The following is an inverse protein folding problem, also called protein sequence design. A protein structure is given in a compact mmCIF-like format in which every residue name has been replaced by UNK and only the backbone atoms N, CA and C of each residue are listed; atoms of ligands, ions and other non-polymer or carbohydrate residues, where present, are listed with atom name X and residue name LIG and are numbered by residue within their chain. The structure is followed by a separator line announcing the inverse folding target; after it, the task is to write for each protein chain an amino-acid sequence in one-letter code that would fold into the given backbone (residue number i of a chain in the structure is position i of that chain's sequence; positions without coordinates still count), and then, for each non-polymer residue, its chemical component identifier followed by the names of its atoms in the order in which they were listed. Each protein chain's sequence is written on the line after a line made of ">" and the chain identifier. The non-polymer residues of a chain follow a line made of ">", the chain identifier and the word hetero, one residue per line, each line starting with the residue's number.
data_IF_336393741722
#
_entry.id   IF_336393741722
#
_cell.length_a   1.000
_cell.length_b   1.000
_cell.length_c   1.000
_cell.angle_alpha   90.00
_cell.angle_beta   90.00
_cell.angle_gamma   90.00
#
_symmetry.space_group_name_H-M   'P 1'
#
loop_
_entity.id
_entity.type
_entity.pdbx_description
1 polymer ?
#
# COMPACT_ATOMS: atom_id res chain seq x y z
N UNK A 1 -3.87 18.49 3.16
CA UNK A 1 -2.42 18.61 3.10
C UNK A 1 -1.99 17.06 1.84
N UNK A 2 -1.41 17.53 0.78
CA UNK A 2 -1.04 16.44 -0.20
C UNK A 2 0.02 15.45 0.16
N UNK A 3 0.28 14.41 0.12
CA UNK A 3 1.13 13.30 0.74
C UNK A 3 2.50 14.02 0.05
N UNK A 4 2.59 14.64 -0.84
CA UNK A 4 4.21 14.79 -1.81
C UNK A 4 4.55 15.96 -0.25
N UNK A 5 3.78 17.23 0.13
CA UNK A 5 4.02 17.83 1.21
C UNK A 5 4.42 17.08 2.20
N UNK A 6 3.76 16.32 2.89
CA UNK A 6 3.75 15.42 3.81
C UNK A 6 5.40 14.90 4.14
N UNK A 7 5.28 13.98 3.16
CA UNK A 7 6.39 13.37 3.27
C UNK A 7 7.58 14.50 2.68
N UNK A 8 7.57 15.42 2.08
CA UNK A 8 8.51 16.34 2.24
C UNK A 8 8.82 17.28 3.53
N UNK A 9 7.90 17.26 4.49
CA UNK A 9 7.85 17.58 5.84
C UNK A 9 8.91 16.75 6.20
N UNK A 10 8.29 15.47 6.33
CA UNK A 10 8.91 14.57 7.19
C UNK A 10 10.58 14.70 6.56
N UNK A 11 10.91 15.06 5.43
CA UNK A 11 12.18 14.70 4.88
C UNK A 11 13.09 15.46 5.56
N UNK A 12 12.62 16.97 5.62
CA UNK A 12 13.05 17.92 6.40
C UNK A 12 13.01 17.85 7.68
N UNK A 13 12.36 17.44 8.42
CA UNK A 13 12.51 16.89 10.10
C UNK A 13 14.18 15.70 10.17
N UNK A 14 13.50 14.97 9.28
CA UNK A 14 15.07 13.92 8.85
C UNK A 14 16.02 14.49 8.86
N UNK A 15 16.43 15.90 8.12
CA UNK A 15 17.75 16.64 7.73
C UNK A 15 18.21 17.41 8.89
N UNK A 16 16.94 18.08 9.67
CA UNK A 16 17.09 18.84 10.86
C UNK A 16 17.94 17.72 12.15
N UNK A 17 17.41 16.74 12.36
CA UNK A 17 17.37 15.65 13.34
C UNK A 17 18.63 15.11 13.23
N UNK A 18 19.87 15.22 11.74
CA UNK A 18 20.45 14.29 11.14
C UNK A 18 20.46 12.92 10.97
N UNK A 19 19.69 12.38 11.11
CA UNK A 19 18.98 11.14 10.39
C UNK A 19 19.55 10.51 8.99
N UNK A 20 20.63 10.83 8.64
CA UNK A 20 20.55 10.52 7.38
C UNK A 20 20.46 9.46 6.92
N UNK A 21 19.81 8.27 7.27
CA UNK A 21 19.02 7.18 6.59
C UNK A 21 17.92 7.42 6.14
N UNK A 22 16.56 8.05 7.26
CA UNK A 22 15.80 8.29 7.00
C UNK A 22 15.07 9.31 5.69
N UNK A 23 16.31 10.49 5.79
CA UNK A 23 16.47 11.18 4.80
C UNK A 23 16.38 10.85 3.47
N UNK A 24 17.33 9.88 3.47
CA UNK A 24 17.73 9.31 2.33
C UNK A 24 16.78 8.25 1.51
N UNK A 25 15.49 7.55 2.72
CA UNK A 25 14.27 7.03 2.18
C UNK A 25 13.27 7.66 1.43
N UNK A 26 12.89 9.12 2.83
CA UNK A 26 12.28 9.89 2.30
C UNK A 26 12.44 10.78 1.20
N UNK A 27 13.58 11.01 0.68
CA UNK A 27 13.91 11.73 -0.61
C UNK A 27 13.73 10.66 -2.06
N UNK A 28 13.75 9.47 -1.36
CA UNK A 28 13.58 8.56 -2.22
C UNK A 28 12.12 7.88 -3.35
N UNK A 29 11.80 8.02 -1.99
CA UNK A 29 9.71 8.36 -1.96
C UNK A 29 9.29 9.45 -2.22
N UNK A 30 9.56 10.82 -1.79
CA UNK A 30 9.33 12.32 -2.34
C UNK A 30 9.77 12.01 -4.12
N UNK A 31 10.71 11.21 -4.66
CA UNK A 31 11.19 11.57 -6.12
C UNK A 31 9.96 10.55 -6.65
N UNK A 32 9.92 9.16 -6.06
CA UNK A 32 8.84 8.53 -7.23
C UNK A 32 7.27 9.23 -7.05
N UNK A 33 6.81 9.82 -5.69
CA UNK A 33 6.03 10.57 -5.77
C UNK A 33 5.83 11.82 -7.02
N UNK A 34 6.36 12.67 -6.90
CA UNK A 34 6.58 13.98 -8.04
C UNK A 34 6.83 13.24 -9.25
N UNK A 35 7.32 11.98 -9.50
CA UNK A 35 7.58 11.42 -11.22
C UNK A 35 6.15 10.37 -11.40
N UNK A 36 5.14 10.67 -10.12
CA UNK A 36 3.80 9.80 -10.39
C UNK A 36 3.45 11.26 -11.09
N UNK A 37 3.35 12.66 -10.42
CA UNK A 37 2.57 13.66 -10.04
C UNK A 37 2.63 13.75 -12.09
N UNK A 38 4.23 13.98 -12.20
CA UNK A 38 4.70 14.59 -13.80
C UNK A 38 4.36 13.35 -14.83
N UNK A 39 3.73 12.57 -14.59
CA UNK A 39 3.54 11.32 -14.94
C UNK A 39 2.02 11.46 -15.23
N UNK A 40 1.62 11.74 -14.62
CA UNK A 40 -0.20 11.79 -14.60
C UNK A 40 -0.30 13.48 -15.39
N UNK A 41 0.41 14.33 -15.22
CA UNK A 41 0.45 15.69 -15.21
C UNK A 41 -0.68 16.49 -14.83
N UNK A 42 -0.78 15.47 -13.60
CA UNK A 42 -1.54 16.74 -12.44
C UNK A 42 -1.51 16.27 -11.34
N UNK A 43 -2.12 16.79 -10.26
CA UNK A 43 -1.85 16.59 -8.78
C UNK A 43 -2.52 14.74 -8.41
N UNK A 44 -1.49 14.60 -7.38
CA UNK A 44 -2.20 12.50 -7.34
C UNK A 44 -3.16 13.11 -5.77
N UNK A 45 -4.17 12.38 -6.25
CA UNK A 45 -5.47 11.81 -5.19
C UNK A 45 -4.37 11.51 -4.08
N UNK A 46 -5.12 11.19 -2.68
CA UNK A 46 -4.50 10.29 -1.87
C UNK A 46 -4.15 8.65 -2.40
N UNK A 47 -5.44 8.51 -2.80
CA UNK A 47 -5.40 6.89 -3.19
C UNK A 47 -4.47 7.00 -4.26
N UNK A 48 -4.01 7.53 -5.45
CA UNK A 48 -2.83 7.44 -6.02
C UNK A 48 -1.80 6.95 -5.57
N UNK A 49 -1.34 8.41 -4.43
CA UNK A 49 -0.31 8.28 -3.73
C UNK A 49 0.11 6.96 -2.58
N UNK A 50 -0.85 6.48 -2.70
CA UNK A 50 -1.01 5.23 -1.79
C UNK A 50 -0.83 3.93 -2.82
N UNK A 51 -1.19 4.51 -4.25
CA UNK A 51 -1.03 3.25 -4.80
C UNK A 51 0.90 2.99 -4.96
N UNK A 52 1.34 4.50 -5.34
CA UNK A 52 2.44 5.07 -5.41
C UNK A 52 3.77 4.23 -4.60
N UNK A 53 3.29 4.91 -3.43
CA UNK A 53 4.29 4.31 -2.15
C UNK A 53 3.99 3.07 -1.96
N UNK A 54 2.99 2.21 -1.76
CA UNK A 54 2.77 0.79 -1.91
C UNK A 54 4.10 -0.19 -3.16
N UNK A 55 3.76 0.56 -4.19
CA UNK A 55 4.71 0.33 -5.25
C UNK A 55 6.12 -0.17 -4.90
N UNK A 56 6.51 1.27 -4.09
CA UNK A 56 7.90 1.36 -3.91
C UNK A 56 8.31 0.49 -2.74
N UNK A 57 7.37 0.15 -1.72
CA UNK A 57 7.35 -0.80 -0.50
C UNK A 57 7.59 -2.12 -1.22
N UNK A 58 6.74 -2.54 -2.30
CA UNK A 58 6.76 -3.98 -3.00
C UNK A 58 8.29 -3.91 -3.26
N UNK A 59 8.53 -3.32 -4.15
CA UNK A 59 9.60 -3.17 -4.99
C UNK A 59 11.07 -3.26 -3.86
N UNK A 60 10.94 -2.49 -2.96
CA UNK A 60 11.87 -2.59 -1.97
C UNK A 60 11.61 -4.33 -1.40
N UNK A 61 11.05 -4.65 -0.48
CA UNK A 61 9.81 -6.06 -0.62
C UNK A 61 11.19 -6.90 -1.50
N UNK A 62 10.36 -7.18 -2.85
CA UNK A 62 11.21 -8.09 -3.62
C UNK A 62 13.25 -7.98 -3.55
N UNK A 63 13.15 -6.92 -3.89
CA UNK A 63 15.07 -6.24 -3.17
C UNK A 63 15.39 -7.21 -2.17
N UNK A 64 15.10 -6.95 -1.19
CA UNK A 64 15.09 -7.41 0.21
C UNK A 64 15.22 -8.86 0.37
N UNK A 65 13.97 -9.49 -0.41
CA UNK A 65 14.20 -11.13 -0.60
C UNK A 65 14.73 -11.53 -1.39
N UNK A 66 15.34 -10.85 -2.41
CA UNK A 66 16.59 -11.12 -3.18
C UNK A 66 17.64 -10.89 -3.20
N UNK A 67 18.02 -10.47 -1.79
CA UNK A 67 19.22 -10.07 -1.19
C UNK A 67 20.17 -11.29 -0.48
N UNK A 68 21.05 -11.60 -0.79
CA UNK A 68 21.68 -12.64 -0.17
C UNK A 68 22.01 -12.10 1.56
N UNK A 69 22.04 -13.21 2.41
CA UNK A 69 21.92 -13.31 3.57
C UNK A 69 23.16 -12.48 4.36
N UNK A 70 24.09 -12.66 3.61
CA UNK A 70 25.00 -12.33 4.11
C UNK A 70 26.02 -10.70 3.83
N UNK A 71 24.46 -10.06 3.00
CA UNK A 71 24.60 -8.41 2.69
C UNK A 71 23.97 -8.10 3.58
N UNK A 72 23.99 -7.88 5.13
CA UNK A 72 23.30 -7.62 6.10
C UNK A 72 23.25 -5.83 6.26
N UNK A 73 23.87 -5.23 5.74
CA UNK A 73 23.70 -3.45 5.55
C UNK A 73 22.76 -3.20 4.36
N UNK A 74 22.65 -4.05 2.94
CA UNK A 74 21.83 -4.12 2.57
C UNK A 74 20.20 -4.58 2.79
N UNK A 75 19.98 -5.44 3.74
CA UNK A 75 19.26 -6.07 4.11
C UNK A 75 18.39 -4.87 5.13
N UNK A 76 19.34 -4.00 6.13
CA UNK A 76 19.00 -3.05 7.03
C UNK A 76 18.40 -2.21 6.61
N UNK A 77 19.16 -1.41 5.55
CA UNK A 77 18.27 -0.46 4.68
C UNK A 77 17.37 -0.53 4.14
N UNK A 78 17.04 -1.85 2.97
CA UNK A 78 15.95 -2.39 3.14
C UNK A 78 14.59 -2.11 3.72
N UNK A 79 14.82 -2.70 5.32
CA UNK A 79 13.93 -2.93 6.07
C UNK A 79 13.35 -1.63 6.92
N UNK A 80 14.59 -0.98 6.85
CA UNK A 80 14.78 0.78 7.30
C UNK A 80 13.75 1.67 6.15
N UNK A 81 14.05 0.99 4.82
CA UNK A 81 13.30 2.08 3.78
C UNK A 81 11.79 1.51 3.75
N UNK A 82 11.35 0.07 3.60
CA UNK A 82 9.96 -0.35 4.23
C UNK A 82 9.04 0.45 5.40
N UNK A 83 9.88 0.23 6.22
CA UNK A 83 9.43 1.14 7.55
C UNK A 83 8.91 2.70 7.76
N UNK A 84 10.24 3.31 6.71
CA UNK A 84 9.87 4.45 6.71
C UNK A 84 8.99 4.54 5.54
N UNK A 85 8.34 4.07 4.70
CA UNK A 85 7.61 4.00 3.90
C UNK A 85 6.26 3.93 4.09
N UNK A 86 5.98 2.61 5.19
CA UNK A 86 5.09 1.94 5.73
C UNK A 86 4.39 3.84 6.71
N UNK A 87 4.99 4.06 7.14
CA UNK A 87 4.12 5.83 7.97
C UNK A 87 3.42 6.41 6.91
N UNK A 88 3.47 6.52 5.62
CA UNK A 88 3.07 7.40 4.68
C UNK A 88 1.57 6.49 3.91
N UNK A 89 1.51 5.61 4.65
CA UNK A 89 0.26 4.50 3.96
C UNK A 89 -0.04 3.68 4.80
N UNK A 90 -1.49 3.91 4.98
CA UNK A 90 -2.82 2.90 5.85
C UNK A 90 -1.96 1.67 5.61
N UNK A 91 -1.71 1.32 6.92
CA UNK A 91 -1.51 -0.39 6.86
C UNK A 91 -2.37 -1.31 5.96
N UNK A 92 -1.92 -1.78 5.14
CA UNK A 92 -2.77 -2.91 4.49
C UNK A 92 -3.37 -4.11 4.91
N UNK A 93 -4.23 -4.57 5.06
CA UNK A 93 -5.22 -5.79 5.41
C UNK A 93 -4.09 -7.10 4.45
N UNK A 94 -3.71 -7.82 4.89
CA UNK A 94 -3.01 -8.64 4.85
C UNK A 94 -4.66 -9.85 4.13
N UNK A 95 -3.62 -11.10 3.32
CA UNK A 95 -5.02 -12.25 2.71
C UNK A 95 -5.97 -12.24 3.75
N UNK A 96 -5.33 -12.70 4.87
CA UNK A 96 -6.41 -13.27 6.13
C UNK A 96 -7.81 -12.21 6.75
N UNK A 97 -7.29 -10.84 6.95
CA UNK A 97 -7.99 -9.81 7.31
C UNK A 97 -8.64 -9.48 6.13
N UNK A 98 -8.53 -9.66 4.77
CA UNK A 98 -9.32 -9.52 3.43
C UNK A 98 -10.87 -10.34 3.60
N UNK A 99 -9.87 -11.82 3.68
CA UNK A 99 -10.88 -12.82 3.77
C UNK A 99 -11.66 -12.64 5.27
N UNK A 100 -11.87 -11.75 6.18
CA UNK A 100 -12.68 -12.01 7.63
C UNK A 100 -13.66 -11.03 6.73
N UNK A 101 -12.97 -10.09 6.65
CA UNK A 101 -13.84 -8.87 5.97
C UNK A 101 -14.94 -9.19 4.77
N UNK A 102 -14.52 -10.21 3.73
CA UNK A 102 -15.52 -10.50 2.53
C UNK A 102 -16.32 -11.28 3.23
N UNK A 103 -16.53 -12.18 4.36
CA UNK A 103 -17.29 -13.56 5.34
C UNK A 103 -17.74 -12.30 5.83
N UNK A 104 -17.31 -11.22 6.39
CA UNK A 104 -18.37 -9.99 6.95
C UNK A 104 -19.46 -9.59 6.26
N UNK A 105 -19.05 -9.42 5.30
CA UNK A 105 -20.07 -8.46 4.09
C UNK A 105 -20.37 -9.78 3.80
N UNK A 106 -20.46 -10.54 3.21
CA UNK A 106 -21.51 -11.71 2.91
C UNK A 106 -22.57 -12.47 4.29
N UNK A 107 -22.53 -12.24 5.16
CA UNK A 107 -23.28 -12.40 6.70
C UNK A 107 -23.94 -11.48 6.48
N UNK A 108 -23.81 -9.85 6.25
CA UNK A 108 -24.12 -8.44 6.70
C UNK A 108 -25.56 -8.44 5.12
N UNK A 109 -24.91 -9.29 4.22
CA UNK A 109 -25.89 -9.32 2.76
C UNK A 109 -26.35 -10.37 2.72
N UNK A 110 -26.47 -11.29 3.80
CA UNK A 110 -27.27 -12.71 3.45
C UNK A 110 -27.23 -13.82 2.32
N UNK A 111 -25.64 -13.60 2.04
CA UNK A 111 -24.91 -14.40 1.01
C UNK A 111 -23.94 -15.70 1.63
N UNK A 112 -24.72 -17.02 1.33
CA UNK A 112 -23.98 -18.09 2.04
C UNK A 112 -23.11 -18.57 0.98
N UNK A 113 -23.94 -18.39 -0.50
CA UNK A 113 -23.19 -18.73 -1.52
C UNK A 113 -23.14 -17.53 -2.43
N UNK A 114 -21.86 -17.07 -2.51
CA UNK A 114 -21.73 -16.00 -3.38
C UNK A 114 -21.32 -16.13 -4.96
N UNK A 115 -22.28 -16.11 -5.85
CA UNK A 115 -22.47 -16.53 -7.52
C UNK A 115 -21.92 -14.99 -7.81
N UNK A 116 -21.74 -15.23 -9.38
CA UNK A 116 -21.35 -14.22 -10.58
C UNK A 116 -22.26 -12.96 -10.61
N UNK A 117 -23.49 -13.41 -10.10
CA UNK A 117 -24.50 -12.73 -9.98
C UNK A 117 -24.65 -11.44 -9.11
N UNK A 118 -23.84 -12.10 -7.71
CA UNK A 118 -23.86 -11.52 -6.50
C UNK A 118 -22.76 -10.15 -6.44
N UNK A 119 -21.64 -10.61 -7.52
CA UNK A 119 -20.20 -9.88 -7.27
C UNK A 119 -20.45 -8.46 -7.46
N UNK A 120 -21.22 -7.92 -8.38
CA UNK A 120 -21.48 -6.62 -8.26
C UNK A 120 -22.20 -5.65 -6.72
N UNK A 121 -22.95 -6.60 -5.98
CA UNK A 121 -23.20 -6.35 -4.71
C UNK A 121 -22.76 -6.43 -3.75
N UNK A 122 -21.44 -6.88 -3.80
CA UNK A 122 -20.66 -7.99 -2.96
C UNK A 122 -19.59 -6.69 -3.05
N UNK A 123 -19.08 -6.26 -3.95
CA UNK A 123 -18.20 -5.48 -4.13
C UNK A 123 -18.53 -3.92 -3.88
N UNK A 124 -20.09 -3.69 -4.11
CA UNK A 124 -20.13 -2.29 -3.75
C UNK A 124 -19.93 -2.06 -1.55
N UNK A 125 -20.18 -3.22 -1.35
CA UNK A 125 -20.39 -2.93 0.18
C UNK A 125 -19.28 -3.23 0.77
N UNK A 126 -18.02 -4.30 -0.24
CA UNK A 126 -16.73 -4.12 0.32
C UNK A 126 -15.64 -3.32 -0.04
N UNK A 127 -15.97 -2.67 -1.44
CA UNK A 127 -15.02 -1.63 -1.71
C UNK A 127 -15.01 -0.44 -0.62
N UNK A 128 -15.81 0.15 -0.07
CA UNK A 128 -15.55 1.48 0.68
C UNK A 128 -14.82 0.82 1.82
N UNK A 129 -14.94 -0.24 2.37
CA UNK A 129 -14.30 -1.11 3.55
C UNK A 129 -12.83 -1.49 3.32
N UNK A 130 -12.45 -1.96 2.02
CA UNK A 130 -10.98 -1.94 1.63
C UNK A 130 -10.36 -0.60 1.05
N UNK A 131 -11.01 0.24 0.74
CA UNK A 131 -10.48 1.54 0.09
C UNK A 131 -9.48 1.94 0.37
N UNK A 132 -8.34 2.40 -0.12
CA UNK A 132 -6.75 2.29 0.65
C UNK A 132 -6.34 1.76 1.87
N UNK A 133 -6.99 0.65 2.05
CA UNK A 133 -6.41 -0.39 3.13
C UNK A 133 -6.16 -1.63 2.67
N UNK A 134 -6.60 -2.39 1.04
CA UNK A 134 -5.87 -3.45 0.74
C UNK A 134 -6.31 -3.04 -0.73
N UNK A 135 -5.25 -4.49 -1.85
CA UNK A 135 -5.04 -4.21 -3.15
C UNK A 135 -6.73 -4.63 -3.20
N UNK A 136 -7.27 -3.95 -4.64
CA UNK A 136 -8.45 -4.24 -5.14
C UNK A 136 -8.55 -5.33 -6.37
N UNK A 137 -7.26 -5.46 -6.41
CA UNK A 137 -6.99 -7.10 -7.18
C UNK A 137 -6.80 -7.92 -6.32
N UNK A 138 -6.08 -8.18 -5.37
CA UNK A 138 -6.15 -9.06 -4.41
C UNK A 138 -7.45 -9.44 -3.92
N UNK A 139 -8.15 -8.67 -3.58
CA UNK A 139 -9.87 -8.14 -2.79
C UNK A 139 -10.68 -9.00 -4.20
N UNK A 140 -10.38 -8.72 -5.50
CA UNK A 140 -10.89 -9.65 -6.42
C UNK A 140 -10.85 -11.18 -6.66
N UNK A 141 -9.13 -11.08 -6.05
CA UNK A 141 -9.15 -12.64 -6.44
C UNK A 141 -9.48 -13.33 -5.79
N UNK A 142 -9.61 -13.04 -3.99
CA UNK A 142 -10.00 -13.85 -3.30
C UNK A 142 -11.77 -13.95 -3.27
N UNK A 143 -12.23 -12.39 -3.53
CA UNK A 143 -13.74 -12.72 -3.81
C UNK A 143 -13.74 -13.45 -4.83
N UNK A 144 -13.43 -13.92 -5.97
CA UNK A 144 -13.56 -14.42 -6.82
C UNK A 144 -13.55 -16.15 -6.51
N UNK A 145 -12.39 -16.65 -5.93
CA UNK A 145 -11.84 -18.10 -5.38
C UNK A 145 -13.00 -18.28 -4.37
N UNK A 146 -14.12 -17.36 -3.62
CA UNK A 146 -15.01 -17.61 -2.67
C UNK A 146 -16.31 -17.92 -3.54
N UNK A 147 -16.10 -17.67 -4.92
CA UNK A 147 -17.73 -17.80 -5.46
C UNK A 147 -17.09 -19.06 -6.20
N UNK A 148 -19.13 -19.97 -6.69
CA UNK A 148 -18.60 -20.95 -7.46
C UNK A 148 -19.65 -20.90 -8.65
#
# INVERSE_FOLDING_TARGET
>A
MAKVDVVRAAMVAAMKSGDKERKNALSMLLSALKNATIDKRADLTDEESDVVIRKEIKQTQETLDTTPADRTDMIRQCRLRISVYEEFVPKMMDAGEIDQLIDSVLAELGIEAPTGKDKGRIMKSLMPKVKGKADGKLVNELLTKRMA
#
